data_IF_520442948710
#
_entry.id   IF_520442948710
#
_cell.length_a   1.000
_cell.length_b   1.000
_cell.length_c   1.000
_cell.angle_alpha   90.00
_cell.angle_beta   90.00
_cell.angle_gamma   90.00
#
_symmetry.space_group_name_H-M   'P 1'
#
loop_
_entity.id
_entity.type
_entity.pdbx_description
1 polymer ?
#
# COMPACT_ATOMS: atom_id res chain seq x y z
N UNK A 1 3.89 20.09 0.24
CA UNK A 1 3.17 18.43 -0.16
C UNK A 1 4.40 17.40 1.03
N UNK A 2 3.27 16.66 1.31
CA UNK A 2 3.56 15.47 2.26
C UNK A 2 3.82 14.10 1.53
N UNK A 3 4.94 13.10 1.81
CA UNK A 3 5.08 12.35 1.75
C UNK A 3 4.74 11.56 2.64
N UNK A 4 3.90 10.13 2.75
CA UNK A 4 3.60 9.45 3.64
C UNK A 4 3.93 7.84 3.07
N UNK A 5 5.10 7.11 4.06
CA UNK A 5 5.43 5.65 3.57
C UNK A 5 4.23 5.18 4.32
N UNK A 6 4.41 4.04 3.48
CA UNK A 6 3.49 2.51 3.80
C UNK A 6 4.69 1.42 3.93
N UNK A 7 4.53 0.89 4.82
CA UNK A 7 5.42 -0.28 5.10
C UNK A 7 4.71 -1.63 4.50
N UNK A 8 5.48 -2.78 3.84
CA UNK A 8 4.22 -4.20 3.34
C UNK A 8 5.08 -4.59 3.69
N UNK A 9 4.85 -5.98 4.20
CA UNK A 9 5.64 -7.17 4.42
C UNK A 9 5.42 -8.28 3.39
N UNK A 10 4.16 -8.46 2.15
CA UNK A 10 3.59 -9.46 1.94
C UNK A 10 4.29 -8.65 0.76
N UNK A 11 4.98 -9.52 0.23
CA UNK A 11 5.85 -8.96 -1.60
C UNK A 11 4.88 -9.75 -2.63
N UNK A 12 3.97 -10.18 -2.04
CA UNK A 12 2.60 -10.37 -3.25
C UNK A 12 2.19 -9.25 -3.71
N UNK A 13 1.41 -7.98 -2.53
CA UNK A 13 1.01 -6.80 -2.24
C UNK A 13 1.69 -6.17 -3.20
N UNK A 14 3.09 -5.78 -2.70
CA UNK A 14 4.14 -5.15 -3.50
C UNK A 14 4.05 -5.41 -5.68
N UNK A 15 4.16 -6.34 -5.48
CA UNK A 15 4.00 -7.01 -7.19
C UNK A 15 2.98 -6.27 -7.52
N UNK A 16 1.88 -6.41 -6.80
CA UNK A 16 0.66 -6.21 -7.22
C UNK A 16 0.70 -4.33 -7.78
N UNK A 17 1.29 -3.69 -6.74
CA UNK A 17 1.05 -2.16 -7.11
C UNK A 17 2.26 -2.29 -8.51
N UNK A 18 3.04 -2.67 -8.77
CA UNK A 18 3.83 -2.66 -10.06
C UNK A 18 2.80 -3.16 -11.15
N UNK A 19 2.30 -4.16 -11.12
CA UNK A 19 1.62 -4.90 -12.10
C UNK A 19 1.04 -3.87 -12.77
N UNK A 20 -0.30 -3.35 -12.04
CA UNK A 20 -1.68 -2.60 -12.34
C UNK A 20 -2.49 -2.99 -12.93
N UNK A 21 -2.71 -4.51 -12.93
CA UNK A 21 -3.36 -5.23 -13.07
C UNK A 21 -5.20 -5.37 -12.32
N UNK A 22 -6.11 -4.79 -12.82
CA UNK A 22 -7.70 -4.74 -12.71
C UNK A 22 -8.22 -5.95 -12.80
N UNK A 23 -8.95 -6.22 -12.50
CA UNK A 23 -10.05 -7.59 -13.00
C UNK A 23 -10.61 -8.86 -11.91
N UNK A 24 -10.99 -10.03 -12.54
CA UNK A 24 -11.81 -11.00 -11.54
C UNK A 24 -10.34 -11.25 -10.82
N UNK A 25 -11.17 -11.71 -9.37
CA UNK A 25 -9.87 -11.94 -8.44
C UNK A 25 -9.58 -10.95 -7.89
N UNK A 26 -8.81 -9.71 -8.62
CA UNK A 26 -7.97 -8.53 -7.83
C UNK A 26 -8.74 -7.30 -6.85
N UNK A 27 -10.27 -7.65 -6.29
CA UNK A 27 -11.04 -6.84 -5.70
C UNK A 27 -10.60 -6.42 -4.24
N UNK A 28 -9.74 -6.60 -3.95
CA UNK A 28 -7.97 -6.01 -2.99
C UNK A 28 -7.76 -5.17 -3.41
N UNK A 29 -7.16 -5.07 -4.65
CA UNK A 29 -6.16 -4.06 -5.24
C UNK A 29 -6.95 -3.50 -6.22
N UNK A 30 -8.28 -3.67 -6.17
CA UNK A 30 -9.32 -2.13 -6.88
C UNK A 30 -9.89 -1.93 -6.24
N UNK A 31 -9.95 -1.86 -4.39
CA UNK A 31 -10.58 -1.18 -3.61
C UNK A 31 -9.55 -0.57 -3.32
N UNK A 32 -8.17 -0.52 -3.03
CA UNK A 32 -6.88 0.24 -2.61
C UNK A 32 -6.41 1.37 -3.40
N UNK A 33 -7.04 1.03 -4.95
CA UNK A 33 -7.04 1.74 -6.33
C UNK A 33 -8.01 2.82 -5.98
N UNK A 34 -9.10 2.46 -5.92
CA UNK A 34 -10.21 3.60 -5.60
C UNK A 34 -9.77 4.53 -4.36
N UNK A 35 -9.19 3.90 -3.22
CA UNK A 35 -8.91 4.65 -2.03
C UNK A 35 -8.28 5.18 -2.04
N UNK A 36 -7.02 5.01 -3.18
CA UNK A 36 -5.64 6.03 -3.25
C UNK A 36 -6.21 6.99 -4.46
N UNK A 37 -6.65 6.75 -4.95
CA UNK A 37 -7.35 8.14 -6.54
C UNK A 37 -8.16 8.72 -5.71
N UNK A 38 -9.22 8.95 -4.58
CA UNK A 38 -10.23 9.82 -3.65
C UNK A 38 -9.16 10.48 -2.68
N UNK A 39 -7.94 10.08 -1.95
CA UNK A 39 -7.15 10.59 -1.44
C UNK A 39 -6.13 11.35 -2.32
N UNK A 40 -6.21 11.40 -3.31
CA UNK A 40 -5.67 12.36 -4.46
C UNK A 40 -6.22 13.08 -4.88
N UNK A 41 -7.38 12.96 -4.78
CA UNK A 41 -8.50 14.28 -5.32
C UNK A 41 -8.63 15.27 -4.09
N UNK A 42 -8.33 14.68 -2.91
CA UNK A 42 -8.58 15.45 -2.06
C UNK A 42 -7.22 16.43 -1.60
N UNK A 43 -6.34 15.54 -1.37
CA UNK A 43 -4.86 16.04 -1.32
C UNK A 43 -3.74 15.80 -2.82
N UNK A 44 -4.12 16.62 -3.45
CA UNK A 44 -3.72 16.72 -5.03
C UNK A 44 -1.77 16.98 -4.88
N UNK A 45 -1.31 17.18 -3.76
CA UNK A 45 -0.05 17.07 -3.65
C UNK A 45 1.16 16.05 -2.90
N UNK A 46 -0.17 15.07 -2.07
CA UNK A 46 0.12 13.76 -2.04
C UNK A 46 0.82 12.58 -2.54
N UNK A 47 1.98 11.80 -2.15
CA UNK A 47 2.69 11.34 -2.60
C UNK A 47 2.43 9.96 -1.95
N UNK A 48 2.22 8.76 -2.07
CA UNK A 48 2.38 7.73 -1.45
C UNK A 48 3.62 6.70 -1.54
N UNK A 49 4.60 6.11 -0.91
CA UNK A 49 5.52 5.56 -1.35
C UNK A 49 5.39 4.33 -0.72
N UNK A 50 5.31 3.03 -1.25
CA UNK A 50 5.50 1.90 -0.89
C UNK A 50 6.51 1.41 -0.36
N UNK A 51 6.88 0.69 0.87
CA UNK A 51 8.34 0.15 0.95
C UNK A 51 7.74 -1.03 1.57
N UNK A 52 9.13 -2.20 1.00
CA UNK A 52 8.79 -3.61 1.76
C UNK A 52 9.53 -3.45 3.25
N UNK A 53 8.74 -4.05 4.61
CA UNK A 53 9.25 -4.01 5.33
C UNK A 53 9.15 -5.69 5.47
N UNK A 54 10.45 -6.05 6.26
CA UNK A 54 10.46 -8.29 6.43
C UNK A 54 9.53 -7.78 7.83
N UNK A 55 8.95 -9.33 7.82
CA UNK A 55 7.85 -9.68 8.49
C UNK A 55 8.31 -10.60 10.04
N UNK A 56 7.65 -10.03 10.98
CA UNK A 56 8.06 -10.99 12.56
C UNK A 56 9.73 -10.99 12.65
N UNK A 57 10.32 -9.79 12.75
CA UNK A 57 11.48 -9.62 13.11
C UNK A 57 11.53 -8.82 13.57
N UNK A 58 10.94 -8.43 14.47
CA UNK A 58 11.01 -7.27 16.13
C UNK A 58 11.19 -5.86 15.56
N UNK A 59 9.98 -5.91 13.80
CA UNK A 59 9.93 -4.52 13.52
C UNK A 59 8.83 -3.38 14.29
N UNK A 60 9.32 -2.71 15.14
CA UNK A 60 7.99 -1.66 15.71
C UNK A 60 6.96 -0.91 14.47
N UNK A 61 5.31 -1.56 14.84
CA UNK A 61 4.85 -0.90 13.62
C UNK A 61 4.16 -1.38 12.57
N UNK A 62 5.51 -2.47 12.30
CA UNK A 62 4.95 -3.48 11.61
C UNK A 62 4.19 -5.00 12.27
N UNK A 63 4.80 -5.38 13.20
CA UNK A 63 4.49 -6.14 14.28
C UNK A 63 2.66 -5.63 14.55
N UNK A 64 2.78 -4.36 15.28
CA UNK A 64 1.69 -4.00 15.86
C UNK A 64 0.29 -4.00 14.87
N UNK A 65 0.89 -4.03 13.26
CA UNK A 65 -0.02 -4.11 12.05
C UNK A 65 -0.29 -5.91 11.63
N UNK A 66 0.47 -6.55 11.90
CA UNK A 66 0.44 -8.28 12.59
C UNK A 66 -0.34 -8.59 13.44
N UNK A 67 -0.93 -7.83 14.77
CA UNK A 67 -1.67 -7.77 15.43
C UNK A 67 -3.26 -7.83 15.03
#
# INVERSE_FOLDING_TARGET
>A
RGSVPLGVDNTAAIRATTSGKSGVGCHIWDTFQRRLTRTRETHPQFRLRVVWTPGHVDIPGNEAADE
#
